data_IF_102692310101
#
_entry.id   IF_102692310101
#
_cell.length_a   1.000
_cell.length_b   1.000
_cell.length_c   1.000
_cell.angle_alpha   90.00
_cell.angle_beta   90.00
_cell.angle_gamma   90.00
#
_symmetry.space_group_name_H-M   'P 1'
#
loop_
_entity.id
_entity.type
_entity.pdbx_description
1 polymer ?
#
# COMPACT_ATOMS: atom_id res chain seq x y z
N UNK A 1 -11.53 81.70 12.06
CA UNK A 1 -11.51 81.19 10.56
C UNK A 1 -12.24 79.66 10.66
N UNK A 2 -13.61 79.92 10.02
CA UNK A 2 -14.81 78.99 10.16
C UNK A 2 -13.95 78.11 8.81
N UNK A 3 -13.47 76.76 8.91
CA UNK A 3 -13.06 75.93 7.43
C UNK A 3 -14.99 75.37 6.91
N UNK A 4 -15.21 75.84 5.88
CA UNK A 4 -16.33 75.54 5.29
C UNK A 4 -16.29 73.94 4.52
N UNK A 5 -16.22 73.35 5.40
CA UNK A 5 -16.04 71.84 4.74
C UNK A 5 -17.60 71.67 3.70
N UNK A 6 -17.35 71.85 2.18
CA UNK A 6 -18.62 71.18 1.21
C UNK A 6 -18.80 69.71 1.44
N UNK A 7 -19.27 69.36 2.39
CA UNK A 7 -19.87 67.94 1.76
C UNK A 7 -20.73 67.27 0.02
N UNK A 8 -19.36 67.13 -0.17
CA UNK A 8 -19.87 66.88 -1.51
C UNK A 8 -20.38 65.31 -1.63
N UNK A 9 -21.52 64.67 -1.91
CA UNK A 9 -22.21 63.38 -1.39
C UNK A 9 -21.77 62.63 -2.77
N UNK A 10 -21.67 61.25 -2.61
CA UNK A 10 -20.58 60.54 -3.31
C UNK A 10 -22.25 60.19 -4.80
N UNK A 11 -21.26 59.71 -6.09
CA UNK A 11 -21.84 59.36 -7.34
C UNK A 11 -22.48 58.31 -6.85
N UNK A 12 -23.51 57.79 -8.22
CA UNK A 12 -23.95 56.62 -8.37
C UNK A 12 -23.41 55.47 -8.83
N UNK A 13 -21.98 56.08 -9.62
CA UNK A 13 -21.50 55.41 -10.44
C UNK A 13 -19.93 55.21 -9.35
N UNK A 14 -19.40 55.95 -8.43
CA UNK A 14 -18.56 55.62 -7.46
C UNK A 14 -19.35 54.83 -6.46
N UNK A 15 -20.33 55.05 -5.72
CA UNK A 15 -20.88 54.07 -4.99
C UNK A 15 -20.34 52.71 -6.09
N UNK A 16 -20.93 52.35 -6.95
CA UNK A 16 -21.19 50.96 -7.58
C UNK A 16 -20.16 50.41 -7.86
N UNK A 17 -18.90 51.42 -8.67
CA UNK A 17 -17.71 50.62 -8.37
C UNK A 17 -17.02 50.62 -7.06
N UNK A 18 -17.29 51.17 -5.91
CA UNK A 18 -16.85 50.88 -4.64
C UNK A 18 -17.13 49.70 -3.72
N UNK A 19 -18.30 49.22 -4.31
CA UNK A 19 -19.17 48.24 -3.96
C UNK A 19 -18.30 46.83 -4.50
N UNK A 20 -18.51 47.18 -5.92
CA UNK A 20 -17.94 46.33 -6.75
C UNK A 20 -16.14 45.27 -6.43
N UNK A 21 -15.70 46.89 -5.78
CA UNK A 21 -14.16 46.49 -5.38
C UNK A 21 -14.39 45.69 -4.23
N UNK A 22 -14.97 46.55 -3.06
CA UNK A 22 -14.98 46.13 -2.32
C UNK A 22 -15.51 44.40 -1.70
N UNK A 23 -16.42 44.28 -2.71
CA UNK A 23 -16.91 42.64 -3.00
C UNK A 23 -15.60 41.70 -3.45
N UNK A 24 -14.93 42.00 -4.43
CA UNK A 24 -13.96 41.48 -5.08
C UNK A 24 -13.15 41.10 -3.75
N UNK A 25 -12.56 42.23 -2.76
CA UNK A 25 -11.53 42.21 -1.88
C UNK A 25 -11.82 41.13 -1.20
N UNK A 26 -13.20 41.17 -0.52
CA UNK A 26 -14.21 41.09 0.43
C UNK A 26 -13.78 38.65 0.23
N UNK A 27 -14.61 38.42 -0.67
CA UNK A 27 -14.22 37.37 -0.96
C UNK A 27 -13.27 37.25 -1.39
N UNK A 28 -11.90 37.98 -1.55
CA UNK A 28 -10.72 36.90 -1.85
C UNK A 28 -10.40 37.07 -0.59
N UNK A 29 -10.03 37.75 0.75
CA UNK A 29 -9.78 37.03 1.53
C UNK A 29 -10.59 36.16 2.52
N UNK A 30 -11.89 36.24 2.02
CA UNK A 30 -12.37 35.11 2.62
C UNK A 30 -12.33 33.55 2.10
N UNK A 31 -11.89 33.35 0.82
CA UNK A 31 -11.20 32.17 0.16
C UNK A 31 -9.82 32.25 0.41
N UNK A 32 -9.00 33.01 0.84
CA UNK A 32 -7.73 33.01 1.43
C UNK A 32 -7.89 32.71 2.54
N UNK A 33 -8.82 32.83 3.69
CA UNK A 33 -9.23 32.42 5.33
C UNK A 33 -9.03 30.86 4.97
N UNK A 34 -10.35 30.57 4.29
CA UNK A 34 -10.94 29.29 4.04
C UNK A 34 -9.60 28.19 3.79
N UNK A 35 -8.49 28.68 2.73
CA UNK A 35 -8.08 27.50 2.33
C UNK A 35 -6.79 27.45 3.04
N UNK A 36 -6.28 29.03 3.91
CA UNK A 36 -5.43 28.15 5.55
C UNK A 36 -6.08 27.51 6.34
N UNK A 37 -7.12 27.83 6.79
CA UNK A 37 -7.95 27.02 7.37
C UNK A 37 -8.02 25.75 6.92
N UNK A 38 -8.06 24.91 5.38
CA UNK A 38 -8.12 23.78 5.35
C UNK A 38 -6.42 23.17 5.21
N UNK A 39 -5.53 24.13 4.88
CA UNK A 39 -4.05 23.79 5.14
C UNK A 39 -3.51 23.10 6.66
N UNK A 40 -4.31 24.23 7.40
CA UNK A 40 -3.93 23.56 9.14
C UNK A 40 -4.66 22.30 9.38
N UNK A 41 -5.99 22.11 8.97
CA UNK A 41 -6.27 20.87 9.09
C UNK A 41 -6.03 19.69 8.56
N UNK A 42 -5.23 19.72 7.14
CA UNK A 42 -4.24 19.05 6.43
C UNK A 42 -3.23 18.96 6.96
N UNK A 43 -2.54 19.77 7.66
CA UNK A 43 -1.30 19.21 8.46
C UNK A 43 -1.56 18.75 9.85
N UNK A 44 -2.84 19.13 10.76
CA UNK A 44 -2.98 18.33 11.89
C UNK A 44 -3.64 16.82 11.60
N UNK A 45 -4.32 16.46 10.47
CA UNK A 45 -4.58 15.16 9.93
C UNK A 45 -3.26 14.26 9.56
N UNK A 46 -1.93 14.99 9.03
CA UNK A 46 -0.89 14.08 8.47
C UNK A 46 -0.17 13.66 10.19
N UNK A 47 0.29 14.90 10.99
CA UNK A 47 0.76 14.45 12.21
C UNK A 47 -0.04 13.54 13.31
N UNK A 48 -1.71 13.66 12.99
CA UNK A 48 -2.23 12.78 13.59
C UNK A 48 -1.86 11.07 12.54
N UNK A 49 -2.21 11.26 11.56
CA UNK A 49 -1.47 9.73 10.96
C UNK A 49 -0.22 9.19 10.86
N UNK A 50 0.81 10.54 11.16
CA UNK A 50 2.09 9.84 11.38
C UNK A 50 2.29 9.79 12.95
N UNK A 51 1.66 9.98 13.88
CA UNK A 51 1.18 9.09 15.14
C UNK A 51 1.22 7.87 15.44
N UNK A 52 -0.14 7.77 14.31
CA UNK A 52 -0.39 5.96 14.24
C UNK A 52 0.61 5.22 13.80
N UNK A 53 1.02 6.01 11.99
CA UNK A 53 2.05 4.68 11.44
C UNK A 53 3.06 4.54 12.88
N UNK A 54 3.89 5.78 13.72
CA UNK A 54 4.83 4.92 14.25
C UNK A 54 4.46 4.53 15.24
N UNK A 55 3.64 4.61 15.88
CA UNK A 55 3.00 3.52 17.05
C UNK A 55 2.51 1.90 16.34
N UNK A 56 2.18 2.09 14.91
CA UNK A 56 2.29 0.53 14.32
C UNK A 56 3.71 0.07 14.42
N UNK A 57 4.46 1.26 13.84
CA UNK A 57 5.85 0.62 14.16
C UNK A 57 6.41 0.03 15.04
N UNK A 58 6.04 0.69 16.52
CA UNK A 58 6.56 0.14 17.61
C UNK A 58 5.82 -1.17 18.28
N UNK A 59 5.03 -1.68 17.50
CA UNK A 59 3.80 -2.44 17.70
C UNK A 59 4.98 -3.76 16.86
N UNK A 60 5.39 -3.69 15.11
CA UNK A 60 5.67 -4.37 14.54
C UNK A 60 7.32 -4.87 14.83
N UNK A 61 8.06 -3.83 15.51
CA UNK A 61 9.22 -4.03 16.08
C UNK A 61 9.80 -4.72 16.96
N UNK A 62 8.45 -4.46 18.03
CA UNK A 62 8.25 -5.13 19.25
C UNK A 62 7.70 -6.29 19.24
N UNK A 63 7.15 -7.37 18.19
CA UNK A 63 6.79 -8.89 18.15
C UNK A 63 7.52 -9.49 18.04
N UNK A 64 7.52 -10.65 18.56
CA UNK A 64 9.09 -11.46 18.16
C UNK A 64 9.32 -11.44 16.32
N UNK A 65 10.23 -11.34 16.15
CA UNK A 65 10.25 -12.01 14.68
C UNK A 65 9.24 -12.92 13.62
N UNK A 66 9.54 -14.15 14.06
CA UNK A 66 8.64 -14.75 13.34
C UNK A 66 6.79 -14.05 13.44
N UNK A 67 6.76 -13.70 14.63
CA UNK A 67 5.06 -12.99 14.54
C UNK A 67 5.20 -12.15 13.52
N UNK A 68 6.08 -11.34 13.31
CA UNK A 68 6.21 -10.15 11.97
C UNK A 68 5.63 -10.52 10.62
N UNK A 69 4.23 -10.59 10.15
CA UNK A 69 4.06 -10.86 9.16
C UNK A 69 2.53 -10.87 9.08
N UNK A 70 1.86 -11.14 7.88
CA UNK A 70 0.07 -11.00 7.73
C UNK A 70 -0.34 -12.54 7.79
N UNK A 71 -1.52 -12.72 8.67
CA UNK A 71 -1.96 -13.62 8.66
C UNK A 71 -2.51 -14.37 7.51
N UNK A 72 -2.85 -15.57 7.02
CA UNK A 72 -2.69 -16.19 5.88
C UNK A 72 -1.72 -15.64 4.72
N UNK A 73 -0.44 -15.44 5.00
CA UNK A 73 0.13 -14.78 3.87
C UNK A 73 1.83 -15.27 4.25
N UNK A 74 2.54 -14.65 3.27
CA UNK A 74 3.90 -14.60 3.55
C UNK A 74 5.10 -13.58 3.34
N UNK A 75 5.77 -13.47 4.59
CA UNK A 75 5.43 -14.23 5.95
C UNK A 75 3.90 -14.20 6.65
N UNK A 76 3.74 -15.22 7.20
CA UNK A 76 2.56 -15.71 8.03
C UNK A 76 3.23 -14.59 9.33
N UNK A 77 2.05 -14.09 10.21
CA UNK A 77 2.07 -13.48 11.19
C UNK A 77 0.72 -13.12 12.07
N UNK A 78 0.97 -11.97 13.10
CA UNK A 78 -0.05 -11.54 13.50
C UNK A 78 -0.18 -9.96 13.56
N UNK A 79 -0.22 -9.76 12.49
CA UNK A 79 0.16 -8.20 11.93
C UNK A 79 -1.70 -8.08 10.89
N UNK A 80 -2.54 -7.64 11.31
CA UNK A 80 -3.72 -7.58 9.80
C UNK A 80 -3.40 -6.39 9.45
N UNK A 81 -3.97 -6.86 7.73
CA UNK A 81 -3.37 -6.43 6.98
C UNK A 81 -4.40 -5.46 6.42
N UNK A 82 -5.62 -5.05 6.45
CA UNK A 82 -6.20 -3.91 7.13
C UNK A 82 -6.85 -3.73 8.68
N UNK A 83 -6.46 -2.33 8.43
CA UNK A 83 -7.15 -1.83 10.10
C UNK A 83 -7.60 -0.21 9.67
N UNK A 84 -8.60 0.18 10.44
CA UNK A 84 -9.55 1.29 10.69
C UNK A 84 -8.80 1.91 12.30
N UNK A 85 -8.82 3.19 12.29
CA UNK A 85 -8.02 3.82 13.67
C UNK A 85 -8.61 5.24 13.29
N UNK A 86 -9.22 5.93 14.58
CA UNK A 86 -9.89 6.90 14.88
C UNK A 86 -8.61 7.42 16.04
N UNK A 87 -8.04 8.83 15.33
CA UNK A 87 -7.37 9.79 16.39
C UNK A 87 -7.26 11.13 16.20
N UNK A 88 -7.58 11.60 17.23
CA UNK A 88 -7.91 13.40 16.99
C UNK A 88 -9.50 13.78 16.35
N UNK A 89 -10.45 12.79 15.99
CA UNK A 89 -11.56 13.02 15.00
C UNK A 89 -11.02 12.54 13.62
N UNK A 90 -9.95 11.81 13.46
CA UNK A 90 -9.49 11.15 11.95
C UNK A 90 -9.82 10.31 12.24
N UNK A 91 -10.64 9.33 10.85
CA UNK A 91 -10.60 8.09 10.50
C UNK A 91 -9.85 7.91 9.35
N UNK A 92 -8.17 6.99 10.30
CA UNK A 92 -7.24 6.43 8.99
C UNK A 92 -7.60 4.98 8.76
N UNK A 93 -7.53 4.44 7.62
CA UNK A 93 -7.52 3.47 6.90
C UNK A 93 -6.16 3.17 6.77
N UNK A 94 -5.64 1.89 7.05
CA UNK A 94 -4.36 1.50 7.00
C UNK A 94 -4.23 0.28 6.50
N UNK A 95 -3.93 0.32 5.08
CA UNK A 95 -2.93 -0.64 4.11
C UNK A 95 -1.42 -1.19 4.87
N UNK A 96 -1.20 -2.48 5.61
CA UNK A 96 -0.44 -3.08 5.84
C UNK A 96 0.27 -4.64 4.38
N UNK A 97 1.57 -3.99 4.61
CA UNK A 97 1.89 -5.08 3.58
C UNK A 97 3.68 -5.43 4.03
N UNK A 98 3.31 -6.67 3.83
CA UNK A 98 4.54 -7.52 4.88
C UNK A 98 5.18 -8.29 3.86
N UNK A 99 6.81 -8.41 3.65
CA UNK A 99 7.83 -9.17 2.47
C UNK A 99 9.02 -9.34 3.11
N UNK A 100 9.22 -11.03 3.27
CA UNK A 100 10.85 -10.89 2.83
C UNK A 100 11.20 -10.15 1.90
N UNK A 101 12.54 -10.09 2.02
CA UNK A 101 13.60 -9.58 1.29
C UNK A 101 14.64 -10.50 1.30
N UNK A 102 15.28 -10.45 0.05
CA UNK A 102 16.27 -11.41 -0.46
C UNK A 102 17.17 -10.32 -0.83
N UNK A 103 18.60 -10.00 -0.13
CA UNK A 103 19.31 -9.15 -0.08
C UNK A 103 20.43 -9.52 -0.53
N UNK A 104 20.99 -8.35 -1.85
CA UNK A 104 22.34 -8.66 -2.99
C UNK A 104 23.56 -8.92 -2.30
N UNK A 105 23.92 -8.85 -0.95
CA UNK A 105 24.48 -8.36 0.15
C UNK A 105 25.65 -10.14 -0.05
N UNK A 106 24.72 -10.97 0.31
CA UNK A 106 25.69 -12.18 0.56
C UNK A 106 25.05 -13.81 -0.79
N UNK A 107 24.36 -13.21 -1.53
CA UNK A 107 23.94 -13.84 -2.54
C UNK A 107 22.34 -13.46 -2.84
N UNK A 108 21.81 -14.50 -3.91
CA UNK A 108 19.77 -13.83 -4.12
C UNK A 108 19.69 -15.72 -4.54
N UNK A 109 18.24 -15.84 -4.09
CA UNK A 109 17.85 -17.36 -4.56
C UNK A 109 18.15 -17.40 -5.87
N UNK A 110 18.83 -18.45 -6.21
CA UNK A 110 19.03 -18.70 -7.58
C UNK A 110 20.30 -17.69 -8.64
N UNK A 111 20.99 -16.83 -7.40
CA UNK A 111 21.85 -15.96 -7.94
C UNK A 111 23.18 -16.91 -8.11
N UNK A 112 24.33 -15.85 -8.08
CA UNK A 112 26.18 -16.11 -7.78
C UNK A 112 26.60 -15.52 -7.22
N UNK A 113 26.95 -15.28 -6.06
CA UNK A 113 26.45 -17.16 -5.29
C UNK A 113 25.23 -17.13 -5.27
N UNK A 114 24.60 -18.40 -4.97
CA UNK A 114 23.29 -18.66 -4.92
C UNK A 114 23.38 -18.91 -3.31
N UNK A 115 21.92 -18.23 -2.66
CA UNK A 115 21.86 -17.97 -1.13
C UNK A 115 21.13 -19.08 -1.16
N UNK A 116 20.76 -19.74 -0.10
CA UNK A 116 19.91 -20.44 0.65
C UNK A 116 19.01 -20.30 1.86
N UNK A 117 19.28 -19.11 2.04
CA UNK A 117 18.61 -18.56 3.16
C UNK A 117 17.85 -17.03 2.87
N UNK A 118 17.37 -16.65 1.58
CA UNK A 118 17.29 -15.71 0.84
C UNK A 118 16.05 -14.43 1.36
N UNK A 119 15.73 -14.68 2.88
CA UNK A 119 14.94 -13.63 3.58
C UNK A 119 15.65 -13.79 4.69
N UNK A 120 16.10 -12.44 4.26
CA UNK A 120 17.38 -11.48 4.96
C UNK A 120 16.60 -10.74 6.18
N UNK A 121 15.32 -10.04 5.62
CA UNK A 121 15.10 -9.04 6.62
C UNK A 121 13.60 -9.13 6.13
N UNK A 122 12.75 -8.30 7.11
CA UNK A 122 11.20 -8.07 6.55
C UNK A 122 11.47 -6.86 6.49
N UNK A 123 10.32 -5.95 4.83
CA UNK A 123 10.04 -4.74 4.60
C UNK A 123 8.36 -5.24 5.34
N UNK A 124 8.14 -3.78 5.92
CA UNK A 124 6.70 -3.74 6.61
C UNK A 124 6.66 -2.17 6.02
N UNK A 125 5.80 -2.10 4.58
CA UNK A 125 4.79 -0.72 4.32
C UNK A 125 3.42 -0.84 4.91
N UNK A 126 3.36 0.42 5.61
CA UNK A 126 2.12 0.90 5.65
C UNK A 126 1.10 2.05 4.60
N UNK A 127 0.52 2.05 4.03
CA UNK A 127 -0.46 2.91 3.06
C UNK A 127 -1.46 3.47 4.03
N UNK A 128 -1.60 4.23 4.19
CA UNK A 128 -2.58 5.41 5.20
C UNK A 128 -3.37 5.94 4.43
N UNK A 129 -4.49 6.29 4.53
CA UNK A 129 -5.65 6.72 3.78
C UNK A 129 -6.75 7.46 4.60
N UNK A 130 -7.58 8.45 4.22
CA UNK A 130 -8.33 8.81 5.39
C UNK A 130 -9.71 9.39 4.67
N UNK A 131 -10.54 8.47 5.26
CA UNK A 131 -11.47 8.44 4.92
C UNK A 131 -12.79 9.43 5.08
N UNK A 132 -12.22 10.45 6.11
CA UNK A 132 -13.23 11.83 6.64
C UNK A 132 -12.19 13.37 6.70
N UNK A 133 -11.12 13.00 6.20
CA UNK A 133 -10.50 14.09 5.63
C UNK A 133 -10.72 14.90 4.32
N UNK A 134 -10.62 16.53 4.57
CA UNK A 134 -11.20 17.30 3.03
C UNK A 134 -9.96 17.04 2.27
N UNK A 135 -8.38 17.01 2.76
CA UNK A 135 -6.92 17.31 2.15
C UNK A 135 -6.39 16.19 2.33
N UNK A 136 -6.26 15.18 2.40
CA UNK A 136 -5.50 14.28 2.35
C UNK A 136 -5.26 13.02 1.50
N UNK A 137 -3.63 13.73 0.59
CA UNK A 137 -3.03 12.32 -0.01
C UNK A 137 -2.90 11.32 0.73
N UNK A 138 -2.69 10.02 0.53
CA UNK A 138 -2.25 8.92 0.69
C UNK A 138 -0.49 9.14 1.12
N UNK A 139 -0.59 8.48 2.42
CA UNK A 139 1.23 8.26 3.07
C UNK A 139 1.07 7.41 3.21
N UNK A 140 2.81 7.13 2.91
CA UNK A 140 3.31 5.60 2.75
C UNK A 140 4.51 5.57 3.70
N UNK A 141 5.01 4.95 4.66
CA UNK A 141 6.05 4.44 5.60
C UNK A 141 6.35 3.39 5.71
N UNK A 142 7.73 3.24 5.46
CA UNK A 142 8.23 1.86 5.42
C UNK A 142 9.45 1.72 6.34
N UNK A 143 9.32 0.37 7.37
CA UNK A 143 10.49 0.22 7.81
C UNK A 143 10.67 -1.62 7.78
N UNK A 144 12.09 -1.62 7.74
CA UNK A 144 12.96 -3.02 8.54
C UNK A 144 12.99 -3.49 9.37
N UNK A 145 12.61 -4.23 9.60
CA UNK A 145 12.42 -5.56 10.70
C UNK A 145 13.67 -6.84 10.35
N UNK A 146 14.60 -6.83 11.18
CA UNK A 146 15.94 -7.96 10.88
C UNK A 146 15.78 -9.00 11.98
N UNK A 147 15.87 -10.34 12.01
CA UNK A 147 16.20 -11.27 13.47
C UNK A 147 17.17 -10.47 14.10
N UNK A 148 17.11 -11.00 15.32
CA UNK A 148 17.55 -10.70 16.57
C UNK A 148 19.17 -11.52 16.26
N UNK A 149 18.90 -12.75 15.35
CA UNK A 149 20.17 -13.34 15.21
C UNK A 149 20.26 -13.54 13.93
N UNK A 150 21.48 -14.93 13.77
CA UNK A 150 21.69 -14.73 11.84
C UNK A 150 20.35 -15.41 11.01
N UNK A 151 20.52 -14.98 9.94
CA UNK A 151 19.14 -15.44 9.25
C UNK A 151 19.03 -17.11 9.31
N UNK A 152 18.09 -17.67 9.76
CA UNK A 152 17.89 -19.18 9.78
C UNK A 152 17.52 -19.87 8.54
N UNK A 153 18.77 -20.84 7.77
CA UNK A 153 18.45 -21.83 6.64
C UNK A 153 16.84 -22.03 7.14
N UNK A 154 16.28 -21.99 5.95
CA UNK A 154 14.79 -23.04 5.82
C UNK A 154 15.07 -23.47 4.44
N UNK A 155 14.02 -24.72 4.76
CA UNK A 155 13.68 -25.72 3.75
C UNK A 155 13.27 -24.99 3.15
N UNK A 156 12.65 -23.82 2.74
CA UNK A 156 11.47 -22.94 1.98
C UNK A 156 12.26 -22.48 0.23
N UNK A 157 11.46 -22.89 -0.20
CA UNK A 157 11.57 -22.17 -1.66
C UNK A 157 11.25 -20.60 -2.31
N UNK A 158 11.16 -20.35 -3.56
CA UNK A 158 10.66 -18.86 -3.54
C UNK A 158 9.82 -19.40 -5.09
N UNK A 159 8.94 -18.63 -4.88
CA UNK A 159 7.49 -18.21 -6.24
C UNK A 159 7.90 -17.40 -6.50
N UNK A 160 8.53 -17.30 -8.27
CA UNK A 160 8.25 -16.58 -9.18
C UNK A 160 7.19 -16.34 -10.02
N UNK A 161 6.28 -15.42 -9.95
CA UNK A 161 5.09 -15.51 -10.80
C UNK A 161 5.22 -13.92 -11.91
N UNK A 162 5.27 -14.11 -13.82
CA UNK A 162 5.31 -13.24 -14.23
C UNK A 162 3.91 -13.52 -14.99
N UNK A 163 3.52 -12.35 -15.85
CA UNK A 163 2.05 -12.45 -16.16
C UNK A 163 2.87 -11.36 -17.75
N UNK A 164 2.63 -11.75 -18.64
CA UNK A 164 3.04 -11.46 -19.89
C UNK A 164 1.79 -11.85 -20.82
N UNK A 165 1.87 -10.83 -21.90
CA UNK A 165 0.96 -10.88 -23.24
C UNK A 165 1.36 -11.71 -23.91
N UNK A 166 0.23 -12.02 -25.33
CA UNK A 166 0.57 -12.77 -26.49
C UNK A 166 1.76 -12.55 -27.08
N UNK A 167 2.13 -11.69 -26.90
CA UNK A 167 3.51 -10.93 -27.49
C UNK A 167 5.20 -11.43 -26.89
N UNK A 168 4.49 -11.63 -25.73
CA UNK A 168 5.57 -11.98 -24.46
C UNK A 168 5.87 -10.73 -23.62
N UNK A 169 5.18 -9.80 -23.81
CA UNK A 169 5.40 -8.60 -23.13
C UNK A 169 4.82 -8.31 -21.96
N UNK A 170 5.61 -7.72 -20.89
CA UNK A 170 5.51 -7.79 -19.60
C UNK A 170 3.97 -6.91 -19.00
N UNK A 171 3.61 -7.53 -18.40
CA UNK A 171 2.06 -6.93 -18.34
C UNK A 171 1.81 -6.52 -16.94
N UNK A 172 2.31 -5.11 -16.11
CA UNK A 172 2.21 -4.36 -14.87
C UNK A 172 0.57 -4.83 -14.78
N UNK A 173 0.41 -4.38 -13.27
CA UNK A 173 -0.68 -4.43 -12.17
C UNK A 173 -1.55 -5.47 -12.57
N UNK A 174 -1.31 -6.66 -13.39
CA UNK A 174 -2.02 -7.71 -13.30
C UNK A 174 -2.59 -8.29 -11.79
N UNK A 175 -3.68 -8.57 -11.38
CA UNK A 175 -4.25 -9.19 -10.49
C UNK A 175 -3.75 -10.25 -10.32
N UNK A 176 -2.86 -11.27 -9.16
CA UNK A 176 -2.68 -12.42 -9.39
C UNK A 176 -3.05 -12.88 -7.87
N UNK A 177 -3.79 -14.04 -7.52
CA UNK A 177 -4.40 -14.63 -6.53
C UNK A 177 -3.38 -15.76 -6.31
N UNK A 178 -3.19 -16.14 -5.10
CA UNK A 178 -2.61 -17.32 -5.02
C UNK A 178 -2.50 -17.92 -3.82
N UNK A 179 -3.06 -19.31 -3.91
CA UNK A 179 -3.87 -19.86 -2.44
C UNK A 179 -3.14 -21.23 -2.25
N UNK A 180 -2.77 -21.57 -1.25
CA UNK A 180 -2.02 -23.08 -0.87
C UNK A 180 -3.19 -23.39 0.96
N UNK A 181 -4.28 -24.19 0.19
CA UNK A 181 -5.08 -24.84 1.27
C UNK A 181 -4.18 -26.23 2.25
N UNK A 182 -2.87 -26.22 1.74
CA UNK A 182 -2.44 -27.71 2.65
C UNK A 182 -1.65 -26.88 3.77
N UNK A 183 -1.53 -25.82 4.14
CA UNK A 183 -0.81 -25.44 4.93
C UNK A 183 -1.47 -24.62 5.86
N UNK A 184 -1.45 -24.98 7.62
CA UNK A 184 -2.25 -23.95 8.54
C UNK A 184 -1.20 -23.42 9.14
N UNK A 185 -1.86 -22.46 9.25
CA UNK A 185 -3.02 -21.75 7.90
C UNK A 185 -2.71 -21.67 6.93
N UNK A 186 -3.93 -21.68 6.14
CA UNK A 186 -4.10 -21.80 4.73
C UNK A 186 -3.55 -20.14 4.55
N UNK A 187 -2.41 -20.30 3.11
CA UNK A 187 -1.75 -18.68 2.55
C UNK A 187 -2.82 -18.71 1.17
N UNK A 188 -3.34 -17.16 1.42
CA UNK A 188 -3.89 -16.40 0.58
C UNK A 188 -3.26 -15.41 0.13
N UNK A 189 -2.93 -14.73 -0.74
CA UNK A 189 -2.12 -13.58 -1.34
C UNK A 189 -2.70 -13.09 -2.69
N UNK A 190 -2.96 -12.12 -2.29
CA UNK A 190 -3.59 -11.02 -3.35
C UNK A 190 -2.80 -9.90 -3.74
N UNK A 191 -1.93 -9.74 -4.99
CA UNK A 191 -0.76 -9.34 -5.28
C UNK A 191 -1.12 -8.27 -6.53
N UNK A 192 -0.07 -7.38 -7.53
CA UNK A 192 -0.42 -7.18 -8.22
C UNK A 192 1.21 -6.84 -9.02
N UNK A 193 1.10 -7.65 -9.97
CA UNK A 193 2.43 -7.13 -10.61
C UNK A 193 2.91 -5.98 -10.74
N UNK A 194 4.55 -5.90 -10.58
CA UNK A 194 5.39 -4.64 -11.13
C UNK A 194 5.21 -4.31 -12.30
N UNK A 195 6.16 -3.49 -12.53
CA UNK A 195 5.82 -2.95 -14.24
C UNK A 195 7.23 -3.48 -15.10
N UNK A 196 7.77 -4.97 -14.79
CA UNK A 196 8.15 -5.80 -15.09
C UNK A 196 7.42 -6.91 -14.92
N UNK A 197 6.25 -7.24 -15.02
CA UNK A 197 5.14 -8.02 -14.64
C UNK A 197 5.36 -9.22 -14.06
N UNK A 198 6.21 -8.91 -12.79
CA UNK A 198 6.55 -10.24 -11.46
C UNK A 198 5.51 -10.00 -10.47
N UNK A 199 5.41 -10.62 -9.92
CA UNK A 199 5.56 -10.74 -8.43
C UNK A 199 6.48 -11.99 -7.81
N UNK A 200 7.26 -11.52 -7.37
CA UNK A 200 8.37 -12.42 -6.21
C UNK A 200 8.42 -13.18 -4.73
N UNK A 201 8.03 -13.93 -4.49
CA UNK A 201 7.87 -13.96 -3.17
C UNK A 201 9.05 -14.99 -2.45
N UNK A 202 9.61 -14.79 -1.59
CA UNK A 202 10.72 -15.85 -1.35
C UNK A 202 10.28 -16.31 0.40
N UNK A 203 11.14 -17.56 0.82
CA UNK A 203 10.46 -18.58 1.84
C UNK A 203 9.50 -18.58 1.86
N UNK A 204 8.77 -19.42 0.75
CA UNK A 204 7.56 -20.01 0.28
C UNK A 204 7.33 -21.54 0.67
N UNK A 205 6.96 -21.69 1.43
CA UNK A 205 6.65 -23.71 2.21
C UNK A 205 6.33 -24.56 0.98
N UNK A 206 7.47 -25.45 0.72
CA UNK A 206 7.18 -26.28 -0.45
C UNK A 206 6.44 -27.09 -0.06
N UNK A 207 5.54 -27.32 -1.38
CA UNK A 207 4.41 -28.46 -1.73
C UNK A 207 4.02 -29.13 -3.14
N UNK A 208 3.74 -30.38 -3.31
CA UNK A 208 3.39 -30.83 -3.95
C UNK A 208 1.79 -30.51 -4.83
N UNK A 209 2.03 -29.41 -5.92
CA UNK A 209 0.43 -29.08 -6.84
C UNK A 209 0.00 -28.18 -5.75
N UNK A 210 0.93 -27.39 -4.77
CA UNK A 210 0.02 -27.44 -3.50
C UNK A 210 -0.64 -25.63 -3.50
N UNK A 211 -0.24 -24.82 -4.97
CA UNK A 211 0.00 -23.37 -4.96
C UNK A 211 -0.89 -23.61 -6.07
N UNK A 212 -2.66 -22.77 -6.01
CA UNK A 212 -3.83 -22.66 -6.82
C UNK A 212 -2.73 -21.09 -7.24
N UNK A 213 -2.97 -20.56 -8.24
CA UNK A 213 -2.96 -18.94 -9.03
C UNK A 213 -3.68 -18.95 -10.37
N UNK A 214 -4.16 -17.51 -9.90
CA UNK A 214 -5.23 -17.15 -10.84
C UNK A 214 -4.40 -15.65 -11.10
N UNK A 215 -4.93 -15.18 -12.18
CA UNK A 215 -3.93 -14.13 -12.68
C UNK A 215 -5.02 -13.24 -14.09
N UNK A 216 -5.15 -12.26 -13.32
CA UNK A 216 -6.63 -11.54 -14.39
C UNK A 216 -6.08 -10.10 -14.46
N UNK A 217 -6.71 -9.57 -15.38
CA UNK A 217 -6.55 -8.30 -15.71
C UNK A 217 -7.59 -7.54 -16.72
N UNK A 218 -8.16 -6.56 -16.48
CA UNK A 218 -9.28 -6.18 -17.31
C UNK A 218 -8.72 -5.83 -18.61
N UNK A 219 -9.61 -6.18 -19.85
CA UNK A 219 -9.02 -6.26 -20.72
C UNK A 219 -8.10 -7.01 -21.77
N UNK A 220 -8.24 -8.44 -20.74
CA UNK A 220 -7.00 -9.65 -20.82
C UNK A 220 -7.80 -10.81 -20.59
N UNK A 221 -7.56 -12.19 -21.13
CA UNK A 221 -7.80 -13.36 -20.68
C UNK A 221 -7.39 -13.68 -19.36
N UNK A 222 -8.06 -14.66 -18.69
CA UNK A 222 -7.97 -14.91 -17.36
C UNK A 222 -6.62 -16.51 -17.53
N UNK A 223 -5.95 -16.58 -17.22
CA UNK A 223 -4.67 -18.01 -16.13
C UNK A 223 -4.67 -18.31 -15.45
N UNK A 224 -4.69 -19.60 -15.03
CA UNK A 224 -4.82 -20.24 -14.07
C UNK A 224 -4.18 -21.41 -14.18
N UNK A 225 -3.96 -21.98 -12.79
CA UNK A 225 -3.64 -23.32 -12.33
C UNK A 225 -5.02 -24.29 -12.51
N UNK A 226 -4.82 -25.82 -12.57
CA UNK A 226 -5.96 -26.24 -12.91
C UNK A 226 -5.83 -27.47 -11.69
N UNK A 227 -7.05 -28.11 -10.76
CA UNK A 227 -6.48 -29.82 -10.23
C UNK A 227 -6.40 -30.98 -11.08
N UNK A 228 -5.20 -31.94 -11.02
CA UNK A 228 -5.31 -32.39 -11.20
C UNK A 228 -6.90 -33.64 -11.75
N UNK A 229 -6.81 -33.95 -12.39
CA UNK A 229 -8.51 -34.55 -12.72
C UNK A 229 -9.61 -33.61 -12.97
N UNK A 230 -9.40 -32.69 -12.35
CA UNK A 230 -10.55 -31.24 -12.40
C UNK A 230 -10.69 -31.03 -14.12
N UNK A 231 -11.23 -29.89 -14.17
CA UNK A 231 -11.89 -29.04 -15.34
C UNK A 231 -11.01 -29.49 -16.19
N UNK A 232 -9.47 -29.24 -16.22
CA UNK A 232 -8.77 -29.25 -17.06
C UNK A 232 -8.10 -30.84 -17.50
N UNK A 233 -9.10 -31.58 -16.95
CA UNK A 233 -8.62 -33.23 -17.53
C UNK A 233 -7.75 -33.79 -16.38
N UNK A 234 -7.34 -35.11 -16.96
CA UNK A 234 -6.64 -35.91 -15.79
C UNK A 234 -5.15 -35.25 -15.77
N UNK A 235 -4.37 -34.81 -16.75
CA UNK A 235 -3.74 -34.27 -16.94
C UNK A 235 -3.75 -32.55 -17.21
N UNK A 236 -3.62 -31.90 -16.45
CA UNK A 236 -3.22 -30.48 -16.61
C UNK A 236 -1.87 -29.74 -16.78
N UNK A 237 -1.93 -28.70 -17.95
CA UNK A 237 -0.65 -28.35 -18.12
C UNK A 237 0.31 -27.65 -17.44
N UNK A 238 -0.64 -27.05 -16.39
CA UNK A 238 -0.27 -26.20 -14.73
C UNK A 238 -0.84 -27.13 -13.80
N UNK A 239 -0.70 -27.97 -13.37
CA UNK A 239 -1.30 -28.55 -11.84
C UNK A 239 -1.74 -28.17 -10.91
N UNK A 240 -2.51 -27.78 -9.99
CA UNK A 240 -2.35 -27.45 -8.83
C UNK A 240 -3.30 -28.96 -8.18
N UNK A 241 -3.54 -28.38 -6.73
CA UNK A 241 -4.11 -29.16 -5.78
C UNK A 241 -3.25 -30.74 -5.36
#
# INVERSE_FOLDING_TARGET
MIFNIHKRGFTLVETLVGTAVFVLVSLSAYKAFGALMDAVSASQAKIAATSVANEKFEIIRNLPYENVGIPNSIPTGEIPRNQSITRDGYSFDILTTIRNIDDPFDGTIGGTPSDSSPADYKLADLDITCSNCKIFPPLKFITLVAPHSLETVSSNGALFIRVFDSDGLAIQGASVNIENTQTNPDIIIEETTDNEGWIKIVDVPPGTNAYNIIATKSGFSTDQTYPIGGAAGTDPISPDA
#
